data_IF_629473684558
#
_entry.id   IF_629473684558
#
_cell.length_a   1.000
_cell.length_b   1.000
_cell.length_c   1.000
_cell.angle_alpha   90.00
_cell.angle_beta   90.00
_cell.angle_gamma   90.00
#
_symmetry.space_group_name_H-M   'P 1'
#
loop_
_entity.id
_entity.type
_entity.pdbx_description
1 polymer ?
#
# COMPACT_ATOMS: atom_id res chain seq x y z
N UNK A 1 26.72 -21.11 -6.10
CA UNK A 1 25.96 -21.48 -6.93
C UNK A 1 24.25 -21.49 -6.25
N UNK A 2 23.47 -20.45 -7.18
CA UNK A 2 22.30 -20.33 -6.69
C UNK A 2 21.40 -19.95 -5.40
N UNK A 3 21.32 -18.82 -5.05
CA UNK A 3 20.80 -18.15 -3.79
C UNK A 3 19.66 -17.05 -4.39
N UNK A 4 20.16 -16.18 -5.28
CA UNK A 4 19.04 -15.44 -5.98
C UNK A 4 18.15 -15.31 -6.54
N UNK A 5 17.47 -16.75 -6.98
CA UNK A 5 16.06 -16.97 -7.53
C UNK A 5 15.07 -17.60 -6.75
N UNK A 6 14.77 -16.88 -5.24
CA UNK A 6 13.38 -17.09 -4.86
C UNK A 6 12.59 -16.30 -4.55
N UNK A 7 13.41 -14.80 -3.97
CA UNK A 7 12.85 -13.35 -4.16
C UNK A 7 12.34 -12.92 -5.76
N UNK A 8 13.37 -12.96 -6.74
CA UNK A 8 13.12 -12.68 -8.17
C UNK A 8 11.97 -13.95 -8.70
N UNK A 9 11.92 -14.66 -7.93
CA UNK A 9 10.37 -15.77 -8.70
C UNK A 9 9.29 -15.11 -8.18
N UNK A 10 9.80 -14.75 -6.75
CA UNK A 10 8.13 -14.77 -6.18
C UNK A 10 7.71 -13.26 -6.27
N UNK A 11 8.76 -12.48 -6.83
CA UNK A 11 8.29 -11.10 -7.24
C UNK A 11 8.06 -10.91 -8.83
N UNK A 12 8.19 -12.03 -9.23
CA UNK A 12 8.15 -11.77 -10.61
C UNK A 12 6.78 -12.52 -10.88
N UNK A 13 5.69 -13.72 -10.29
CA UNK A 13 4.80 -14.32 -10.26
C UNK A 13 3.88 -13.01 -10.00
N UNK A 14 3.68 -11.86 -9.69
CA UNK A 14 2.66 -10.64 -9.89
C UNK A 14 3.03 -9.91 -10.63
N UNK A 15 4.17 -9.69 -11.67
CA UNK A 15 4.30 -8.95 -12.46
C UNK A 15 3.60 -8.83 -13.99
N UNK A 16 2.12 -9.19 -14.09
CA UNK A 16 1.00 -8.82 -15.31
C UNK A 16 0.12 -7.95 -15.26
N UNK A 17 -0.95 -7.57 -14.23
CA UNK A 17 -1.64 -6.56 -14.20
C UNK A 17 -1.97 -5.59 -13.28
N UNK A 18 -1.25 -4.77 -12.83
CA UNK A 18 -1.23 -3.59 -11.80
C UNK A 18 -0.73 -2.06 -12.97
N UNK A 19 -0.95 -1.94 -14.18
CA UNK A 19 -0.64 -0.74 -15.05
C UNK A 19 -1.56 0.20 -15.37
N UNK A 20 -2.66 0.54 -13.93
CA UNK A 20 -3.16 1.79 -14.25
C UNK A 20 -4.03 1.84 -13.14
N UNK A 21 -4.24 2.55 -12.19
CA UNK A 21 -5.09 3.48 -11.20
C UNK A 21 -4.39 3.10 -10.00
N UNK A 22 -3.54 3.80 -9.23
CA UNK A 22 -2.91 3.39 -8.14
C UNK A 22 -2.83 3.54 -6.61
N UNK A 23 -4.22 4.61 -6.66
CA UNK A 23 -4.74 5.15 -5.57
C UNK A 23 -6.04 4.96 -4.99
N UNK A 24 -6.75 4.11 -5.53
CA UNK A 24 -8.16 3.66 -5.42
C UNK A 24 -7.32 2.03 -4.22
N UNK A 25 -6.76 1.76 -5.18
CA UNK A 25 -6.34 0.59 -5.24
C UNK A 25 -5.75 -0.33 -3.57
N UNK A 26 -5.07 0.63 -2.45
CA UNK A 26 -4.71 0.00 -1.38
C UNK A 26 -5.43 0.50 -0.43
N UNK A 27 -6.75 1.70 -0.41
CA UNK A 27 -6.72 2.42 0.89
C UNK A 27 -8.31 1.39 1.38
N UNK A 28 -8.70 -0.11 0.73
CA UNK A 28 -9.97 -0.87 1.43
C UNK A 28 -8.82 -1.70 2.47
N UNK A 29 -7.81 -2.05 2.23
CA UNK A 29 -6.96 -3.02 3.00
C UNK A 29 -6.67 -2.38 4.08
N UNK A 30 -6.94 -3.26 5.44
CA UNK A 30 -6.00 -2.86 6.54
C UNK A 30 -4.88 -3.47 6.89
N UNK A 31 -4.50 -2.85 8.18
CA UNK A 31 -3.39 -2.76 8.94
C UNK A 31 -2.34 -3.99 8.04
N UNK A 32 -1.81 -4.83 8.58
CA UNK A 32 -0.86 -6.14 7.72
C UNK A 32 -1.04 -6.18 6.16
N UNK A 33 -2.05 -6.23 5.75
CA UNK A 33 -2.62 -6.78 4.43
C UNK A 33 -2.43 -5.43 3.54
N UNK A 34 -2.51 -3.93 4.02
CA UNK A 34 -2.15 -2.91 3.69
C UNK A 34 -0.64 -2.66 3.63
N UNK A 35 -0.16 -3.03 4.49
CA UNK A 35 1.42 -2.70 4.59
C UNK A 35 2.00 -3.95 3.48
N UNK A 36 1.86 -4.95 3.57
CA UNK A 36 2.08 -5.97 2.61
C UNK A 36 2.09 -5.51 0.99
N UNK A 37 0.40 -5.50 0.55
CA UNK A 37 0.17 -4.66 -0.53
C UNK A 37 1.21 -3.26 -0.89
N UNK A 38 1.38 -2.58 0.17
CA UNK A 38 2.06 -1.37 -0.04
C UNK A 38 3.89 -1.74 -0.14
N UNK A 39 4.58 -2.94 0.24
CA UNK A 39 5.69 -3.27 -0.08
C UNK A 39 5.78 -3.64 -1.80
N UNK A 40 4.87 -4.63 -1.89
CA UNK A 40 4.45 -5.09 -3.20
C UNK A 40 4.31 -4.22 -4.30
N UNK A 41 3.69 -3.15 -4.16
CA UNK A 41 3.48 -2.22 -4.78
C UNK A 41 4.34 -0.79 -4.97
N UNK A 42 5.56 -0.75 -3.89
CA UNK A 42 6.67 -0.23 -4.14
C UNK A 42 7.69 -1.07 -4.67
N UNK A 43 7.94 -1.58 -4.54
CA UNK A 43 8.72 -3.19 -5.11
C UNK A 43 8.76 -3.20 -6.98
N UNK A 44 6.88 -3.15 -6.87
CA UNK A 44 6.73 -3.42 -8.71
C UNK A 44 6.81 -2.05 -9.04
N UNK A 45 6.48 -0.86 -9.13
CA UNK A 45 7.00 0.61 -9.05
C UNK A 45 8.21 0.48 -8.97
N UNK A 46 8.81 0.62 -8.68
CA UNK A 46 10.31 1.20 -8.96
C UNK A 46 11.02 -0.48 -9.91
N UNK A 47 10.32 -1.42 -10.37
CA UNK A 47 10.72 -2.05 -11.45
C UNK A 47 10.16 -1.32 -12.17
N UNK A 48 9.15 -1.29 -12.68
CA UNK A 48 8.58 -0.56 -13.74
C UNK A 48 8.92 1.07 -13.77
N UNK A 49 9.67 1.78 -12.79
CA UNK A 49 10.23 2.79 -13.21
C UNK A 49 11.64 2.54 -13.80
N UNK A 50 12.35 1.57 -13.84
CA UNK A 50 13.80 1.59 -14.03
C UNK A 50 13.25 1.50 -15.51
N UNK A 51 13.21 1.13 -16.38
CA UNK A 51 12.64 1.81 -17.95
C UNK A 51 12.30 2.87 -18.29
N UNK A 52 11.33 3.63 -17.71
CA UNK A 52 10.84 4.78 -17.96
C UNK A 52 12.31 5.75 -17.91
N UNK A 53 12.76 5.38 -16.50
CA UNK A 53 13.76 6.57 -16.60
C UNK A 53 15.14 5.72 -16.11
N UNK A 54 15.34 5.16 -16.89
CA UNK A 54 16.61 4.14 -17.60
C UNK A 54 16.87 5.44 -18.36
N UNK A 55 16.58 6.08 -19.03
CA UNK A 55 17.03 6.75 -20.12
C UNK A 55 16.98 8.02 -19.22
N UNK A 56 16.64 8.84 -18.22
CA UNK A 56 16.77 9.83 -17.50
C UNK A 56 18.35 9.46 -16.27
N UNK A 57 18.17 8.12 -15.98
CA UNK A 57 19.41 7.91 -14.96
C UNK A 57 20.79 7.55 -16.02
N UNK A 58 20.69 7.34 -16.94
CA UNK A 58 21.38 6.86 -18.00
C UNK A 58 22.22 8.96 -18.29
N UNK A 59 20.96 9.63 -18.38
CA UNK A 59 21.48 10.61 -19.43
C UNK A 59 22.09 12.03 -17.70
N UNK A 60 21.61 11.45 -16.87
CA UNK A 60 22.23 11.95 -15.48
C UNK A 60 23.70 11.59 -15.42
N UNK A 61 24.11 10.25 -15.58
CA UNK A 61 25.49 9.51 -15.36
C UNK A 61 26.40 9.41 -16.67
N UNK A 62 25.69 10.32 -17.82
CA UNK A 62 26.23 10.06 -19.06
C UNK A 62 27.50 11.29 -19.53
N UNK A 63 28.73 11.05 -19.15
CA UNK A 63 29.78 11.34 -19.50
C UNK A 63 29.93 12.44 -21.17
N UNK A 64 29.96 13.21 -20.47
CA UNK A 64 29.90 14.86 -21.68
C UNK A 64 28.55 15.44 -21.81
N UNK A 65 27.66 15.01 -20.90
CA UNK A 65 26.47 15.32 -21.30
C UNK A 65 26.55 17.14 -20.34
N UNK A 66 26.62 18.39 -21.13
CA UNK A 66 27.00 19.29 -20.22
C UNK A 66 25.63 19.89 -19.97
N UNK A 67 25.54 20.68 -18.61
CA UNK A 67 24.37 21.67 -17.97
C UNK A 67 24.06 22.77 -18.34
N UNK A 68 22.74 22.77 -19.11
CA UNK A 68 22.22 23.97 -19.70
C UNK A 68 22.36 24.41 -21.02
N UNK A 69 22.99 23.26 -21.88
CA UNK A 69 23.02 23.07 -23.38
C UNK A 69 21.53 22.96 -23.52
N UNK A 70 21.73 22.72 -25.22
CA UNK A 70 20.07 22.62 -25.95
C UNK A 70 20.11 21.13 -25.60
N UNK A 71 18.83 20.53 -26.09
CA UNK A 71 17.88 19.08 -26.44
C UNK A 71 19.45 18.45 -26.39
N UNK A 72 19.48 16.92 -25.59
CA UNK A 72 20.51 16.08 -26.43
C UNK A 72 19.57 14.63 -26.71
N UNK A 73 20.74 14.28 -27.66
CA UNK A 73 19.73 13.29 -28.44
C UNK A 73 20.55 11.82 -27.33
N UNK A 74 20.18 10.88 -26.92
CA UNK A 74 20.88 9.70 -25.83
C UNK A 74 19.99 8.37 -26.99
N UNK A 75 21.64 7.86 -26.70
CA UNK A 75 22.05 6.60 -27.69
C UNK A 75 20.95 5.91 -27.42
N UNK A 76 21.04 4.74 -28.43
CA UNK A 76 20.02 3.73 -28.81
C UNK A 76 19.76 2.87 -27.47
N UNK A 77 18.81 2.71 -26.93
CA UNK A 77 18.60 1.86 -25.89
C UNK A 77 18.89 0.34 -25.53
N UNK A 78 20.03 -0.48 -26.54
CA UNK A 78 20.62 -1.48 -26.60
C UNK A 78 22.38 -0.58 -25.96
N UNK A 79 22.69 0.58 -26.45
CA UNK A 79 24.20 0.96 -26.69
C UNK A 79 23.74 1.62 -24.74
N UNK A 80 22.22 2.12 -25.01
CA UNK A 80 22.53 2.62 -23.29
C UNK A 80 22.93 1.33 -22.12
N UNK A 81 21.92 0.18 -22.17
CA UNK A 81 22.08 -0.85 -22.03
C UNK A 81 23.64 -1.73 -21.70
N UNK A 82 24.35 -1.30 -22.71
CA UNK A 82 25.78 -1.88 -22.91
C UNK A 82 26.70 -1.02 -21.84
N UNK A 83 26.68 0.36 -21.90
CA UNK A 83 27.19 1.55 -21.34
C UNK A 83 26.86 2.09 -19.88
N UNK A 84 25.87 1.86 -19.30
CA UNK A 84 25.13 2.39 -18.74
C UNK A 84 25.73 1.63 -16.97
N UNK A 85 26.58 2.57 -16.04
CA UNK A 85 27.36 2.47 -14.91
C UNK A 85 27.31 1.25 -14.34
N UNK A 86 25.82 1.39 -13.96
CA UNK A 86 25.04 0.96 -12.57
C UNK A 86 23.78 -0.93 -13.43
N UNK A 87 24.17 -0.73 -14.57
CA UNK A 87 23.59 -1.77 -15.16
C UNK A 87 24.54 -3.06 -15.73
N UNK A 88 25.25 -3.87 -14.98
CA UNK A 88 26.81 -4.43 -15.47
C UNK A 88 25.70 -6.13 -15.65
N UNK A 89 24.85 -6.59 -14.59
CA UNK A 89 24.28 -7.77 -15.16
C UNK A 89 23.49 -8.32 -15.73
N UNK A 90 23.90 -9.34 -17.05
CA UNK A 90 22.85 -9.97 -17.72
C UNK A 90 21.35 -9.81 -17.20
N UNK A 91 21.00 -10.73 -17.04
CA UNK A 91 19.69 -11.21 -16.41
C UNK A 91 19.04 -9.41 -15.61
N UNK A 92 19.40 -8.62 -15.26
CA UNK A 92 19.09 -7.45 -15.00
C UNK A 92 18.81 -6.35 -16.66
N UNK A 93 19.61 -6.76 -17.46
CA UNK A 93 19.70 -6.65 -18.60
C UNK A 93 18.41 -7.02 -19.96
N UNK A 94 18.26 -8.19 -19.35
CA UNK A 94 17.03 -9.14 -20.36
C UNK A 94 15.94 -8.79 -19.83
N UNK A 95 15.87 -8.52 -18.56
CA UNK A 95 14.55 -7.98 -17.70
C UNK A 95 14.45 -6.86 -18.41
N UNK A 96 14.69 -5.49 -18.53
CA UNK A 96 15.00 -3.98 -19.23
C UNK A 96 14.44 -3.98 -20.76
N UNK A 97 15.01 -5.15 -21.39
CA UNK A 97 14.67 -5.57 -22.55
C UNK A 97 13.23 -6.09 -22.65
N UNK A 98 12.88 -7.03 -21.90
CA UNK A 98 11.13 -7.49 -21.94
C UNK A 98 10.38 -6.56 -21.87
N UNK A 99 10.67 -5.46 -20.68
CA UNK A 99 9.73 -4.73 -20.50
C UNK A 99 9.61 -3.28 -21.36
N UNK A 100 10.89 -3.09 -22.24
CA UNK A 100 10.98 -1.72 -22.93
C UNK A 100 9.62 -1.68 -24.00
N UNK A 101 9.07 -2.69 -24.23
CA UNK A 101 7.87 -2.42 -25.14
C UNK A 101 7.02 -1.51 -25.04
N UNK A 102 6.46 -1.86 -23.35
CA UNK A 102 5.38 -0.95 -22.64
C UNK A 102 5.65 0.47 -22.16
N UNK A 103 6.81 1.07 -22.73
CA UNK A 103 7.43 2.06 -21.83
C UNK A 103 7.86 3.29 -23.54
N UNK A 104 7.04 4.10 -23.40
CA UNK A 104 7.14 5.09 -24.77
C UNK A 104 8.51 5.96 -24.51
N UNK A 105 9.62 5.44 -25.07
CA UNK A 105 10.97 6.39 -24.77
C UNK A 105 11.04 7.34 -25.64
N UNK A 106 11.54 8.76 -25.31
CA UNK A 106 11.98 9.51 -26.01
C UNK A 106 13.32 9.73 -25.98
N UNK A 107 13.68 10.10 -27.42
CA UNK A 107 15.13 10.27 -27.53
C UNK A 107 16.11 11.34 -27.37
N UNK A 108 15.25 12.78 -26.63
CA UNK A 108 15.80 14.06 -26.33
C UNK A 108 15.60 14.39 -24.68
N UNK A 109 16.93 14.49 -23.74
CA UNK A 109 16.79 15.29 -22.67
C UNK A 109 17.41 16.28 -21.92
N UNK A 110 17.01 17.20 -21.66
CA UNK A 110 17.87 18.26 -21.07
C UNK A 110 18.39 18.05 -20.03
N UNK A 111 19.50 18.51 -19.57
CA UNK A 111 19.78 18.37 -18.22
C UNK A 111 20.48 19.83 -17.42
N UNK A 112 19.72 20.27 -16.32
CA UNK A 112 20.31 21.19 -15.58
C UNK A 112 20.83 21.45 -14.13
N UNK A 113 21.17 22.29 -14.08
CA UNK A 113 21.54 22.42 -12.70
C UNK A 113 20.80 23.65 -11.61
N UNK A 114 19.94 23.10 -10.88
CA UNK A 114 19.28 23.61 -9.79
C UNK A 114 19.26 23.75 -8.38
N UNK A 115 19.29 24.52 -7.18
CA UNK A 115 19.03 24.33 -5.78
C UNK A 115 19.96 23.25 -5.30
N UNK A 116 21.22 23.39 -5.61
CA UNK A 116 22.32 21.45 -5.45
C UNK A 116 21.71 20.66 -5.75
N UNK A 117 20.52 20.40 -7.05
CA UNK A 117 20.68 19.07 -7.48
C UNK A 117 21.35 18.90 -8.94
N UNK A 118 21.12 17.89 -9.84
CA UNK A 118 21.12 18.00 -10.92
C UNK A 118 19.88 17.15 -12.03
N UNK A 119 19.13 17.70 -12.17
CA UNK A 119 17.57 17.78 -12.89
C UNK A 119 17.89 17.24 -14.32
N UNK A 120 17.48 16.14 -14.87
CA UNK A 120 17.26 15.64 -16.16
C UNK A 120 15.65 15.49 -16.46
N UNK A 121 15.20 15.75 -17.24
CA UNK A 121 13.76 15.59 -18.03
C UNK A 121 14.00 15.14 -18.94
N UNK A 122 12.26 15.03 -19.92
CA UNK A 122 12.53 14.63 -21.01
C UNK A 122 11.79 15.91 -22.09
N UNK A 123 12.16 15.88 -23.47
CA UNK A 123 11.96 17.10 -24.16
C UNK A 123 11.27 16.12 -25.54
N UNK A 124 10.35 16.76 -26.49
CA UNK A 124 10.14 16.54 -27.57
C UNK A 124 10.96 16.68 -28.83
N UNK A 125 12.10 17.44 -28.95
CA UNK A 125 12.93 17.37 -29.89
C UNK A 125 14.18 18.43 -29.46
N UNK A 126 15.28 18.32 -30.56
CA UNK A 126 16.34 18.83 -30.35
C UNK A 126 16.04 20.09 -30.37
N UNK A 127 15.46 20.49 -30.66
CA UNK A 127 15.23 22.20 -30.41
C UNK A 127 14.73 22.91 -29.40
N UNK A 128 14.12 21.84 -28.16
CA UNK A 128 13.31 22.16 -26.83
C UNK A 128 14.62 23.26 -26.29
N UNK A 129 14.17 24.28 -25.93
CA UNK A 129 14.57 24.86 -24.64
C UNK A 129 14.99 24.15 -23.51
N UNK A 130 16.39 23.92 -23.05
CA UNK A 130 16.66 23.24 -22.02
C UNK A 130 16.06 24.25 -20.52
N UNK A 131 15.09 24.69 -20.35
CA UNK A 131 14.48 25.21 -19.42
C UNK A 131 13.56 24.79 -18.26
N UNK A 132 13.87 24.70 -16.86
CA UNK A 132 13.29 23.81 -16.39
C UNK A 132 11.47 24.73 -15.99
N UNK A 133 10.70 24.68 -16.50
CA UNK A 133 9.67 24.74 -16.27
C UNK A 133 7.99 23.93 -15.63
N UNK A 134 7.67 23.85 -14.37
CA UNK A 134 7.27 22.39 -14.15
C UNK A 134 5.56 22.41 -14.98
N UNK A 135 5.23 23.35 -15.22
CA UNK A 135 3.81 23.01 -15.89
C UNK A 135 4.01 22.56 -17.50
N UNK A 136 5.20 22.14 -18.11
CA UNK A 136 5.51 21.64 -19.16
C UNK A 136 5.91 20.50 -18.82
N UNK A 137 7.30 20.43 -17.68
CA UNK A 137 7.27 18.80 -17.80
C UNK A 137 6.53 17.62 -17.06
N UNK A 138 6.56 17.00 -17.53
CA UNK A 138 5.31 16.12 -17.60
C UNK A 138 6.39 14.42 -16.61
N UNK A 139 7.70 14.39 -17.24
CA UNK A 139 8.73 13.33 -16.64
C UNK A 139 9.72 14.30 -16.06
N UNK A 140 10.28 14.01 -14.87
CA UNK A 140 11.63 14.40 -14.58
C UNK A 140 12.72 13.74 -13.32
N UNK A 141 13.85 13.39 -13.42
CA UNK A 141 14.87 12.85 -12.44
C UNK A 141 15.56 14.03 -11.74
N UNK A 142 15.71 14.28 -10.59
CA UNK A 142 16.47 14.76 -9.86
C UNK A 142 17.59 14.36 -8.80
N UNK A 143 18.73 14.68 -8.98
CA UNK A 143 19.82 14.22 -7.96
C UNK A 143 20.30 14.95 -7.30
N UNK A 144 20.30 14.45 -5.99
CA UNK A 144 20.62 15.94 -4.81
C UNK A 144 22.00 15.50 -5.04
N UNK A 145 22.85 16.77 -5.03
CA UNK A 145 24.41 16.39 -5.00
C UNK A 145 25.14 16.41 -3.84
N UNK A 146 24.01 16.75 -2.53
CA UNK A 146 25.26 16.68 -1.06
C UNK A 146 24.84 14.71 -0.91
N UNK A 147 23.18 14.22 -0.60
CA UNK A 147 22.84 13.67 -0.05
C UNK A 147 23.00 12.23 -1.35
N UNK A 148 23.31 12.81 -2.91
CA UNK A 148 23.08 11.44 -3.55
C UNK A 148 21.36 11.04 -3.72
N UNK A 149 20.73 11.36 -3.18
CA UNK A 149 19.09 11.46 -3.03
C UNK A 149 18.82 11.02 -4.88
N UNK A 150 18.13 10.54 -4.70
CA UNK A 150 17.56 10.47 -6.59
C UNK A 150 16.16 10.41 -6.18
N UNK A 151 15.45 11.60 -7.12
CA UNK A 151 13.84 11.92 -6.90
C UNK A 151 13.46 11.51 -8.72
N UNK A 152 12.77 11.03 -8.15
CA UNK A 152 11.74 10.63 -10.00
C UNK A 152 10.22 11.60 -9.79
N UNK A 153 9.76 12.30 -10.80
CA UNK A 153 8.80 12.51 -10.87
C UNK A 153 7.84 12.84 -11.69
N UNK A 154 6.64 11.91 -11.98
CA UNK A 154 5.63 12.24 -13.24
C UNK A 154 4.76 13.02 -13.38
N UNK A 155 4.12 13.82 -13.90
CA UNK A 155 2.83 14.25 -13.58
C UNK A 155 1.86 13.78 -14.81
N UNK A 156 0.87 13.91 -14.44
CA UNK A 156 -0.65 12.85 -14.98
C UNK A 156 -1.07 14.04 -15.06
N UNK A 157 -2.24 14.01 -15.80
CA UNK A 157 -3.43 14.73 -15.71
C UNK A 157 -3.55 15.80 -16.26
N UNK A 158 -4.44 16.75 -16.76
CA UNK A 158 -4.87 18.15 -16.77
C UNK A 158 -5.21 19.62 -15.74
N UNK A 159 -5.09 20.85 -16.07
CA UNK A 159 -5.11 21.65 -14.87
C UNK A 159 -5.53 21.46 -13.58
N UNK A 160 -7.11 20.90 -14.02
CA UNK A 160 -7.96 20.44 -12.93
C UNK A 160 -8.13 19.22 -12.19
N UNK A 161 -7.31 18.42 -12.42
CA UNK A 161 -7.59 16.83 -12.19
C UNK A 161 -5.64 16.47 -12.26
N UNK A 162 -4.65 17.13 -12.18
CA UNK A 162 -3.55 16.69 -11.36
C UNK A 162 -3.26 15.78 -10.80
N UNK A 163 -2.49 15.07 -11.18
CA UNK A 163 -1.73 13.51 -10.35
C UNK A 163 -0.47 13.88 -10.52
N UNK A 164 0.26 13.34 -9.77
CA UNK A 164 1.60 13.28 -9.37
C UNK A 164 2.54 11.84 -8.67
N UNK A 165 3.25 11.28 -9.48
CA UNK A 165 3.77 10.43 -9.11
C UNK A 165 5.34 11.02 -8.46
N UNK A 166 5.60 10.85 -7.25
CA UNK A 166 6.72 11.35 -6.58
C UNK A 166 7.60 9.76 -5.85
N UNK A 167 8.74 9.48 -6.72
CA UNK A 167 9.02 8.18 -6.08
C UNK A 167 10.81 8.83 -5.91
N UNK A 168 11.15 8.29 -4.35
CA UNK A 168 12.81 8.63 -4.12
C UNK A 168 13.71 7.44 -4.06
N UNK A 169 14.90 7.51 -3.88
CA UNK A 169 15.91 6.30 -4.02
C UNK A 169 17.11 7.00 -2.62
N UNK A 170 17.04 6.56 -2.36
CA UNK A 170 18.40 7.03 -1.40
C UNK A 170 19.42 5.38 -0.81
N UNK A 171 20.78 5.61 -1.22
CA UNK A 171 21.62 4.73 -0.51
C UNK A 171 22.62 4.96 0.43
N UNK A 172 23.12 4.77 1.60
CA UNK A 172 23.55 5.18 2.68
C UNK A 172 24.39 4.14 3.49
N UNK A 173 25.18 3.99 2.51
CA UNK A 173 26.55 2.57 3.38
C UNK A 173 25.17 1.22 3.18
N UNK A 174 24.91 0.56 4.15
CA UNK A 174 24.07 -0.88 4.13
C UNK A 174 22.75 -0.20 3.97
N UNK A 175 22.41 0.67 4.02
CA UNK A 175 20.51 0.82 3.99
C UNK A 175 20.14 1.21 3.06
N UNK A 176 19.47 1.13 2.61
CA UNK A 176 18.85 1.83 0.89
C UNK A 176 17.17 2.19 1.33
N UNK A 177 16.65 3.77 1.38
CA UNK A 177 15.39 3.89 1.45
C UNK A 177 15.16 4.53 -0.01
N UNK A 178 13.71 3.66 0.50
CA UNK A 178 12.90 3.76 -1.38
C UNK A 178 11.43 4.57 -0.56
N UNK A 179 11.10 5.29 -1.28
CA UNK A 179 9.72 6.51 -1.04
C UNK A 179 8.84 6.33 -2.15
N UNK A 180 7.36 6.28 -2.56
CA UNK A 180 6.57 6.26 -3.34
C UNK A 180 5.57 6.99 -3.22
N UNK A 181 4.78 7.91 -3.64
CA UNK A 181 4.09 9.14 -2.99
C UNK A 181 3.34 9.28 -4.56
N UNK A 182 1.84 9.30 -4.22
CA UNK A 182 0.98 10.22 -5.21
C UNK A 182 0.47 10.74 -4.73
N UNK A 183 0.26 12.06 -5.47
CA UNK A 183 -0.59 13.43 -4.76
C UNK A 183 -1.95 13.19 -6.29
N UNK A 184 -2.77 14.26 -5.77
CA UNK A 184 -3.83 14.49 -6.69
C UNK A 184 -4.43 15.62 -6.09
N UNK A 185 -4.77 16.46 -6.91
CA UNK A 185 -5.66 17.64 -6.93
C UNK A 185 -7.44 17.43 -6.17
N UNK A 186 -7.30 18.17 -5.39
CA UNK A 186 -9.00 18.01 -4.61
C UNK A 186 -9.01 19.19 -3.84
N UNK A 187 -10.29 20.27 -4.70
CA UNK A 187 -10.28 21.39 -4.15
C UNK A 187 -9.56 22.40 -3.71
N UNK A 188 -8.46 22.29 -4.83
CA UNK A 188 -7.36 23.10 -4.91
C UNK A 188 -6.44 22.77 -4.09
N UNK A 189 -6.38 21.88 -3.61
CA UNK A 189 -5.24 21.28 -2.65
C UNK A 189 -4.70 19.85 -2.82
N UNK A 190 -3.00 19.78 -3.19
CA UNK A 190 -3.17 18.07 -3.23
C UNK A 190 -3.18 17.46 -1.89
N UNK A 191 -3.58 16.50 -2.27
CA UNK A 191 -3.61 15.36 -1.34
C UNK A 191 -3.34 13.88 -1.91
N UNK A 192 -3.10 12.83 -0.78
CA UNK A 192 -2.94 11.77 -1.21
C UNK A 192 -2.14 10.95 -0.09
N UNK A 193 -0.93 10.11 -0.18
CA UNK A 193 -0.18 8.75 0.12
C UNK A 193 1.19 8.90 -0.36
N UNK A 194 2.10 8.54 0.95
CA UNK A 194 3.56 8.29 0.88
C UNK A 194 3.66 7.24 1.54
N UNK A 195 4.33 6.01 0.94
CA UNK A 195 5.00 5.13 1.54
C UNK A 195 6.64 5.29 1.35
N UNK A 196 7.12 4.85 2.35
CA UNK A 196 8.51 4.40 2.50
C UNK A 196 9.04 3.41 3.00
N UNK A 197 9.88 2.81 2.15
CA UNK A 197 10.08 1.37 2.81
C UNK A 197 12.05 1.74 3.17
N UNK A 198 12.73 1.26 4.02
CA UNK A 198 13.84 1.07 4.55
C UNK A 198 14.42 0.08 4.95
N UNK A 199 15.26 -0.48 3.67
CA UNK A 199 15.62 -1.68 3.84
C UNK A 199 17.54 -1.69 4.41
N UNK A 200 17.76 -2.14 5.87
CA UNK A 200 19.07 -2.08 6.31
C UNK A 200 19.87 -3.32 6.12
N UNK A 201 21.05 -3.72 5.41
CA UNK A 201 21.50 -5.10 5.31
C UNK A 201 22.85 -5.46 6.25
N UNK A 202 22.70 -4.89 7.43
CA UNK A 202 23.71 -4.54 8.37
C UNK A 202 23.79 -6.13 9.51
N UNK A 203 22.59 -6.74 9.36
CA UNK A 203 22.56 -7.63 10.11
C UNK A 203 22.76 -9.03 10.09
N UNK A 204 23.42 -9.44 8.58
CA UNK A 204 23.44 -10.47 7.32
C UNK A 204 22.29 -10.95 6.51
N UNK A 205 20.75 -10.67 7.62
CA UNK A 205 19.35 -10.70 7.17
C UNK A 205 19.33 -9.27 6.97
N UNK A 206 18.38 -8.77 5.33
CA UNK A 206 17.92 -7.79 5.10
C UNK A 206 16.51 -7.40 5.85
N UNK A 207 16.57 -6.39 7.19
CA UNK A 207 15.65 -5.73 7.19
C UNK A 207 14.77 -4.62 6.86
N UNK A 208 13.52 -4.29 6.99
CA UNK A 208 12.57 -3.85 6.58
C UNK A 208 11.64 -3.43 7.31
N UNK A 209 12.28 -2.21 7.25
CA UNK A 209 11.22 -0.71 8.27
C UNK A 209 9.85 -0.15 7.38
N UNK A 210 9.11 -0.24 8.05
CA UNK A 210 7.73 -0.22 6.73
C UNK A 210 6.82 1.10 7.31
N UNK A 211 6.87 2.47 6.74
CA UNK A 211 5.98 3.72 7.06
C UNK A 211 4.84 4.52 5.73
N UNK A 212 3.97 4.16 6.25
CA UNK A 212 3.20 4.97 5.07
C UNK A 212 2.34 6.13 5.82
N UNK A 213 2.00 7.53 5.10
CA UNK A 213 1.17 8.26 5.73
C UNK A 213 0.33 8.84 4.55
N UNK A 214 -0.84 9.13 4.84
CA UNK A 214 -1.85 9.09 3.89
C UNK A 214 -2.80 11.19 4.81
N UNK A 215 -3.02 11.56 3.18
CA UNK A 215 -4.09 12.95 3.75
C UNK A 215 -4.95 13.31 2.88
N UNK A 216 -5.86 12.57 2.55
CA UNK A 216 -7.02 12.89 1.71
C UNK A 216 -7.61 13.85 1.78
N UNK A 217 -7.44 14.98 2.57
CA UNK A 217 -8.20 16.11 2.50
C UNK A 217 -9.42 16.30 3.45
N UNK A 218 -9.92 17.44 3.08
CA UNK A 218 -11.28 17.68 3.69
C UNK A 218 -12.43 16.86 3.59
N UNK A 219 -13.67 16.88 3.94
CA UNK A 219 -14.70 16.05 3.46
C UNK A 219 -15.25 16.66 2.06
N UNK A 220 -16.04 15.78 1.27
CA UNK A 220 -16.91 16.52 0.15
C UNK A 220 -18.24 16.35 0.25
N UNK A 221 -18.85 15.92 1.52
CA UNK A 221 -20.25 16.02 1.60
C UNK A 221 -20.56 14.19 1.35
N UNK A 222 -19.61 13.44 0.85
CA UNK A 222 -19.70 11.85 0.26
C UNK A 222 -18.85 11.35 0.79
N UNK A 223 -17.83 11.47 0.93
CA UNK A 223 -16.26 11.50 1.78
C UNK A 223 -15.89 12.05 3.13
N UNK A 224 -15.76 11.33 4.00
CA UNK A 224 -15.25 11.80 5.20
C UNK A 224 -13.79 12.67 4.97
N UNK A 225 -13.54 13.40 6.02
CA UNK A 225 -12.06 13.97 6.44
C UNK A 225 -11.27 13.04 6.68
N UNK A 226 -10.23 12.74 6.12
CA UNK A 226 -8.89 11.43 7.22
C UNK A 226 -7.72 11.86 6.46
N UNK A 227 -7.24 11.26 7.82
CA UNK A 227 -5.62 11.37 8.07
C UNK A 227 -4.96 9.84 8.57
N UNK A 228 -4.07 9.43 8.02
CA UNK A 228 -3.49 8.37 8.75
C UNK A 228 -2.02 8.21 8.50
N UNK A 229 -1.57 7.40 9.53
CA UNK A 229 -0.12 7.24 10.10
C UNK A 229 0.08 5.49 10.32
N UNK A 230 0.65 4.87 9.45
CA UNK A 230 0.80 3.66 9.52
C UNK A 230 2.04 2.92 9.82
N UNK A 231 2.57 2.08 10.17
CA UNK A 231 3.65 1.71 10.68
C UNK A 231 3.99 0.48 11.53
N UNK A 232 5.24 -0.61 10.94
CA UNK A 232 5.80 -1.78 11.52
C UNK A 232 6.65 -1.75 13.06
N UNK A 233 6.13 -2.27 14.06
CA UNK A 233 6.69 -2.21 15.47
C UNK A 233 8.08 -2.31 15.60
N UNK A 234 8.31 -3.46 14.47
CA UNK A 234 9.90 -3.14 14.35
C UNK A 234 10.22 -4.13 12.89
N UNK A 235 11.71 -3.77 12.43
CA UNK A 235 11.63 -4.10 10.84
C UNK A 235 11.30 -5.75 11.08
N UNK A 236 10.96 -5.99 9.46
CA UNK A 236 10.40 -7.39 8.85
C UNK A 236 11.97 -7.79 8.53
N UNK A 237 12.32 -9.02 8.79
CA UNK A 237 13.33 -10.10 8.09
C UNK A 237 12.86 -10.39 7.08
N UNK A 238 13.67 -10.33 5.61
CA UNK A 238 13.88 -10.67 4.58
C UNK A 238 13.22 -12.32 4.35
N UNK A 239 13.38 -13.18 5.47
CA UNK A 239 13.31 -14.63 5.41
C UNK A 239 12.21 -14.54 5.91
N UNK A 240 11.38 -14.03 7.08
CA UNK A 240 10.14 -14.23 7.32
C UNK A 240 10.20 -14.46 9.08
N UNK A 241 11.54 -14.34 9.47
CA UNK A 241 12.15 -14.90 10.58
C UNK A 241 11.28 -14.31 12.01
N UNK A 242 11.10 -13.09 11.88
CA UNK A 242 10.48 -12.17 13.04
C UNK A 242 9.52 -12.01 12.38
N UNK A 243 8.31 -12.80 11.48
CA UNK A 243 7.19 -11.77 10.91
C UNK A 243 6.32 -12.43 13.20
N UNK A 244 6.51 -13.23 13.51
CA UNK A 244 5.69 -13.08 14.66
C UNK A 244 5.90 -12.70 15.72
N UNK A 245 6.66 -11.67 15.74
CA UNK A 245 6.73 -10.85 16.20
C UNK A 245 6.79 -9.16 15.85
N UNK A 246 6.78 -9.32 14.76
CA UNK A 246 5.90 -7.85 13.87
C UNK A 246 4.90 -7.43 14.38
N UNK A 247 4.43 -6.38 14.89
CA UNK A 247 2.82 -5.80 14.88
C UNK A 247 2.45 -4.40 13.65
N UNK A 248 1.89 -4.49 12.89
CA UNK A 248 1.17 -3.36 11.96
C UNK A 248 0.27 -2.51 13.05
N UNK A 249 0.92 -1.43 13.19
CA UNK A 249 0.25 -0.51 13.95
C UNK A 249 -0.13 0.58 13.05
N UNK A 250 -1.78 1.29 12.99
CA UNK A 250 -2.00 2.28 12.33
C UNK A 250 -2.72 3.16 13.01
N UNK A 251 -2.58 4.22 12.83
CA UNK A 251 -3.64 5.51 13.44
C UNK A 251 -4.07 6.77 12.52
N UNK A 252 -5.41 6.72 12.88
CA UNK A 252 -6.41 7.62 11.91
C UNK A 252 -6.67 8.83 12.58
N UNK A 253 -7.62 9.33 11.63
CA UNK A 253 -8.26 10.76 12.35
C UNK A 253 -9.39 11.36 11.38
N UNK A 254 -10.52 10.52 11.79
CA UNK A 254 -11.67 10.72 10.56
C UNK A 254 -12.72 11.92 11.31
N UNK A 255 -12.87 12.74 10.27
CA UNK A 255 -14.11 13.35 10.51
C UNK A 255 -15.04 14.10 9.23
N UNK A 256 -16.19 14.44 9.85
CA UNK A 256 -17.18 15.54 8.92
C UNK A 256 -18.42 14.02 9.14
N UNK A 257 -19.32 14.78 8.17
CA UNK A 257 -21.04 14.36 8.01
C UNK A 257 -20.69 12.76 7.43
N UNK A 258 -20.20 11.94 7.43
CA UNK A 258 -20.12 10.77 6.85
C UNK A 258 -19.86 9.74 7.72
N UNK A 259 -18.52 11.00 9.16
CA UNK A 259 -18.33 9.60 10.13
C UNK A 259 -19.46 9.58 11.48
N UNK A 260 -19.40 8.43 11.40
CA UNK A 260 -20.46 7.93 13.04
C UNK A 260 -19.53 7.25 14.01
N UNK A 261 -20.28 6.96 15.07
CA UNK A 261 -19.16 6.48 16.20
C UNK A 261 -20.40 5.71 17.17
N UNK A 262 -20.26 4.55 17.56
CA UNK A 262 -21.47 4.61 18.55
C UNK A 262 -20.60 4.78 20.11
N UNK A 263 -21.59 5.66 20.87
CA UNK A 263 -21.11 6.03 22.16
C UNK A 263 -20.90 4.47 23.09
N UNK A 264 -20.51 4.43 24.41
CA UNK A 264 -20.35 3.70 25.40
C UNK A 264 -22.08 2.99 25.96
N UNK A 265 -23.34 3.29 25.47
CA UNK A 265 -24.34 3.04 25.65
C UNK A 265 -24.94 2.55 24.07
N UNK A 266 -23.90 1.97 23.15
CA UNK A 266 -24.40 1.95 22.05
C UNK A 266 -25.27 2.71 21.29
N UNK A 267 -25.37 4.37 21.60
CA UNK A 267 -26.44 5.48 20.63
C UNK A 267 -25.36 5.41 19.53
N UNK A 268 -26.09 5.54 18.29
CA UNK A 268 -25.47 6.39 17.28
C UNK A 268 -25.14 7.90 17.40
N UNK A 269 -23.81 8.16 17.33
CA UNK A 269 -23.07 9.68 17.04
C UNK A 269 -22.76 9.83 15.83
N UNK A 270 -23.59 11.09 15.25
CA UNK A 270 -22.97 11.05 14.04
C UNK A 270 -22.44 12.61 13.91
N UNK A 271 -21.38 12.72 12.13
CA UNK A 271 -20.70 14.52 11.93
C UNK A 271 -20.07 14.66 13.18
N UNK A 272 -19.33 13.20 13.50
CA UNK A 272 -18.02 13.53 14.64
C UNK A 272 -16.78 13.58 14.55
N UNK A 273 -15.73 13.79 14.74
CA UNK A 273 -14.32 14.14 14.79
C UNK A 273 -13.91 12.74 15.77
N UNK A 274 -13.11 11.67 15.21
CA UNK A 274 -12.54 9.94 15.82
C UNK A 274 -11.16 10.14 15.75
N UNK A 275 -10.58 9.44 16.70
CA UNK A 275 -9.16 8.95 16.72
C UNK A 275 -9.34 7.59 16.36
N UNK A 276 -9.21 6.77 15.87
CA UNK A 276 -8.47 5.18 15.26
C UNK A 276 -7.53 4.56 15.59
N UNK A 277 -7.18 3.98 16.34
CA UNK A 277 -6.01 3.00 16.37
C UNK A 277 -5.99 1.56 16.38
N UNK A 278 -5.47 1.34 14.99
CA UNK A 278 -5.56 -0.51 15.10
C UNK A 278 -3.83 -1.01 15.22
N UNK A 279 -4.29 -2.53 15.58
CA UNK A 279 -2.66 -2.83 16.00
C UNK A 279 -2.91 -4.47 15.51
N UNK A 280 -2.18 -5.01 14.85
CA UNK A 280 -2.38 -6.37 13.92
C UNK A 280 -1.11 -6.90 14.77
N UNK A 281 -1.54 -8.55 14.73
CA UNK A 281 0.13 -9.07 15.29
C UNK A 281 -0.23 -10.31 14.02
N UNK A 282 0.72 -10.18 13.18
CA UNK A 282 0.75 -11.41 12.59
C UNK A 282 1.27 -12.71 12.73
N UNK A 283 0.28 -13.69 12.41
CA UNK A 283 1.19 -15.75 12.55
C UNK A 283 1.42 -16.06 11.14
N UNK A 284 2.24 -16.92 11.63
CA UNK A 284 2.29 -17.93 10.50
C UNK A 284 1.64 -19.41 10.91
N UNK A 285 0.78 -19.99 9.73
CA UNK A 285 0.23 -21.27 10.91
C UNK A 285 0.45 -22.23 9.34
N UNK A 286 0.15 -23.61 9.83
CA UNK A 286 0.31 -24.74 9.05
C UNK A 286 -0.89 -24.98 8.92
N UNK A 287 -1.72 -25.22 6.97
CA UNK A 287 -2.90 -25.55 7.17
C UNK A 287 -3.18 -26.76 7.20
N UNK A 288 -4.21 -27.34 6.76
CA UNK A 288 -3.71 -28.98 6.56
C UNK A 288 -3.43 -29.79 5.93
N UNK A 289 -2.46 -29.14 4.83
CA UNK A 289 -1.55 -29.66 3.88
C UNK A 289 0.05 -29.31 4.27
N UNK A 290 -0.15 -28.65 5.31
CA UNK A 290 1.38 -28.79 5.95
C UNK A 290 2.15 -26.90 4.74
N UNK A 291 1.29 -26.25 4.55
CA UNK A 291 1.79 -24.67 3.79
C UNK A 291 1.76 -24.18 5.08
N UNK A 292 2.34 -23.09 4.81
CA UNK A 292 2.32 -21.83 5.28
C UNK A 292 0.98 -20.94 4.92
N UNK A 293 0.72 -20.57 5.96
CA UNK A 293 -0.61 -19.57 5.90
C UNK A 293 -0.38 -17.82 6.98
N UNK A 294 -0.27 -17.39 6.54
CA UNK A 294 0.12 -15.87 6.73
C UNK A 294 -0.90 -15.17 7.05
N UNK A 295 -1.53 -15.06 8.26
CA UNK A 295 -2.58 -14.21 8.78
C UNK A 295 -2.27 -13.50 9.82
N UNK A 296 -3.27 -12.20 9.87
CA UNK A 296 -3.10 -11.93 11.54
C UNK A 296 -3.72 -12.52 12.55
N UNK A 297 -2.71 -12.71 13.67
CA UNK A 297 -3.57 -13.41 14.73
C UNK A 297 -4.56 -12.50 15.46
N UNK A 298 -3.60 -11.52 15.74
CA UNK A 298 -5.03 -10.59 16.80
C UNK A 298 -5.15 -9.26 16.32
N UNK A 299 -6.31 -8.75 16.36
CA UNK A 299 -6.51 -7.20 15.29
C UNK A 299 -6.97 -6.80 16.77
N UNK A 300 -6.20 -5.95 17.20
CA UNK A 300 -6.72 -4.57 18.08
C UNK A 300 -6.84 -3.29 17.92
N UNK A 301 -8.42 -2.91 18.06
CA UNK A 301 -8.85 -2.29 17.34
C UNK A 301 -9.55 -1.48 18.77
N UNK A 302 -9.04 0.59 18.86
CA UNK A 302 -9.62 1.61 19.71
C UNK A 302 -9.97 2.72 18.72
N UNK A 303 -11.56 2.77 19.10
CA UNK A 303 -11.91 3.95 19.02
C UNK A 303 -12.09 5.25 19.85
N UNK A 304 -11.81 6.35 19.43
CA UNK A 304 -11.86 7.43 20.58
C UNK A 304 -12.53 8.95 20.12
N UNK A 305 -13.58 9.29 21.02
CA UNK A 305 -14.27 10.86 20.43
C UNK A 305 -13.16 11.92 20.67
N UNK A 306 -12.78 12.67 19.46
CA UNK A 306 -12.38 13.76 19.69
C UNK A 306 -12.72 14.76 21.03
N UNK A 307 -13.91 15.27 21.20
CA UNK A 307 -14.57 16.16 21.88
C UNK A 307 -14.35 15.65 23.09
N UNK A 308 -14.62 14.38 23.60
CA UNK A 308 -14.90 13.59 24.71
C UNK A 308 -13.88 12.30 24.83
N UNK A 309 -12.65 12.24 25.12
CA UNK A 309 -11.63 11.31 25.15
C UNK A 309 -12.68 9.82 26.14
N UNK A 310 -13.45 10.23 26.75
CA UNK A 310 -13.91 9.23 27.46
C UNK A 310 -15.21 8.52 26.98
N UNK A 311 -15.06 8.66 25.99
CA UNK A 311 -16.22 8.08 24.50
C UNK A 311 -15.27 7.03 23.69
N UNK A 312 -15.53 6.10 23.82
CA UNK A 312 -14.55 5.35 23.32
C UNK A 312 -14.92 3.73 23.31
N UNK A 313 -14.83 3.29 21.98
CA UNK A 313 -15.11 2.03 21.52
C UNK A 313 -13.62 0.85 21.38
N UNK A 314 -13.61 -0.01 21.75
CA UNK A 314 -12.28 -0.89 22.00
C UNK A 314 -13.48 -2.44 21.40
N UNK A 315 -12.46 -3.22 20.79
CA UNK A 315 -13.04 -4.59 19.67
C UNK A 315 -11.46 -5.19 19.15
N UNK A 316 -11.99 -6.52 19.49
CA UNK A 316 -10.63 -7.56 19.06
C UNK A 316 -11.21 -8.68 18.39
N UNK A 317 -9.94 -8.77 17.04
CA UNK A 317 -10.90 -10.19 16.19
C UNK A 317 -9.54 -10.86 16.74
N UNK A 318 -9.50 -12.03 17.01
CA UNK A 318 -8.48 -13.31 17.47
C UNK A 318 -9.57 -14.37 17.62
N UNK A 319 -8.50 -15.75 18.16
CA UNK A 319 -9.09 -17.22 18.54
C UNK A 319 -10.37 -17.14 19.07
N UNK A 320 -10.54 -16.15 20.34
CA UNK A 320 -11.84 -16.24 20.30
C UNK A 320 -13.19 -15.95 20.01
N UNK A 321 -13.25 -14.41 19.16
CA UNK A 321 -13.68 -14.06 17.96
C UNK A 321 -13.58 -13.96 16.80
N UNK A 322 -14.10 -16.14 16.71
CA UNK A 322 -13.39 -17.03 14.97
C UNK A 322 -14.03 -16.47 13.90
N UNK A 323 -15.40 -15.83 13.87
CA UNK A 323 -16.15 -15.50 12.96
C UNK A 323 -15.81 -14.01 12.86
N UNK A 324 -15.57 -12.96 13.30
CA UNK A 324 -15.25 -11.56 13.47
C UNK A 324 -13.71 -12.19 12.47
N UNK A 325 -12.76 -12.81 13.18
CA UNK A 325 -11.40 -13.32 12.36
C UNK A 325 -10.93 -13.68 11.23
N UNK A 326 -11.82 -14.54 11.29
CA UNK A 326 -12.17 -15.13 9.75
C UNK A 326 -12.68 -14.16 8.69
N UNK A 327 -13.60 -13.23 9.04
CA UNK A 327 -14.00 -12.21 8.18
C UNK A 327 -13.25 -11.26 7.92
N UNK A 328 -12.12 -10.65 8.60
CA UNK A 328 -10.82 -9.94 8.73
C UNK A 328 -10.16 -10.04 7.72
N UNK A 329 -9.47 -11.59 8.16
CA UNK A 329 -8.22 -12.03 6.97
C UNK A 329 -8.74 -12.32 5.74
N UNK A 330 -9.81 -13.08 5.35
CA UNK A 330 -10.40 -13.42 4.52
C UNK A 330 -10.83 -12.15 3.91
N UNK A 331 -11.29 -11.60 4.27
CA UNK A 331 -11.71 -10.16 3.17
C UNK A 331 -10.56 -9.20 2.89
N UNK A 332 -9.82 -8.76 3.89
CA UNK A 332 -8.61 -8.37 3.63
C UNK A 332 -7.31 -9.08 2.62
N UNK A 333 -7.33 -10.37 3.00
CA UNK A 333 -6.51 -11.50 2.11
C UNK A 333 -7.17 -10.90 0.21
N UNK A 334 -8.40 -11.22 -0.15
CA UNK A 334 -8.69 -11.06 -1.28
C UNK A 334 -9.05 -9.44 -1.40
N UNK A 335 -8.58 -8.30 -0.84
CA UNK A 335 -9.23 -6.99 -0.94
C UNK A 335 -10.56 -6.42 -1.63
N UNK A 336 -11.87 -7.07 -0.49
CA UNK A 336 -12.83 -7.25 -0.64
C UNK A 336 -13.15 -6.27 -0.15
N UNK A 337 -14.57 -5.36 -1.13
CA UNK A 337 -15.41 -4.47 -0.64
C UNK A 337 -16.69 -4.10 -0.95
N UNK A 338 -16.48 -3.27 0.19
CA UNK A 338 -18.63 -3.50 -0.30
C UNK A 338 -18.96 -4.20 0.47
N UNK A 339 -20.13 -5.01 -0.07
CA UNK A 339 -20.08 -6.12 0.42
C UNK A 339 -19.88 -7.50 1.02
N UNK A 340 -18.50 -6.96 1.36
CA UNK A 340 -18.07 -8.43 1.81
C UNK A 340 -18.62 -9.73 2.77
N UNK A 341 -17.88 -10.96 2.10
CA UNK A 341 -18.55 -11.82 3.16
C UNK A 341 -18.54 -11.66 4.26
N UNK A 342 -19.56 -12.30 5.06
CA UNK A 342 -19.08 -12.65 6.06
C UNK A 342 -18.83 -14.32 6.73
N UNK A 343 -18.81 -14.75 7.82
CA UNK A 343 -18.27 -16.32 8.00
C UNK A 343 -19.19 -17.22 7.26
N UNK A 344 -20.32 -17.21 7.23
CA UNK A 344 -20.53 -18.14 6.86
C UNK A 344 -20.74 -18.03 5.13
N UNK A 345 -21.01 -16.79 4.88
CA UNK A 345 -20.49 -16.74 2.94
C UNK A 345 -19.20 -17.55 3.13
N UNK A 346 -17.80 -17.15 3.75
CA UNK A 346 -16.60 -17.64 3.80
C UNK A 346 -17.07 -19.19 3.50
N UNK A 347 -17.54 -19.96 4.76
CA UNK A 347 -17.91 -21.36 4.64
C UNK A 347 -18.93 -21.89 3.54
N UNK A 348 -19.72 -21.31 2.84
CA UNK A 348 -20.55 -21.58 1.64
C UNK A 348 -19.68 -21.40 0.05
N UNK A 349 -18.59 -20.76 0.26
CA UNK A 349 -17.36 -20.59 -1.05
C UNK A 349 -16.59 -21.80 -0.59
N UNK A 350 -15.99 -22.08 0.61
CA UNK A 350 -15.53 -22.75 0.95
C UNK A 350 -15.56 -24.33 0.27
N UNK A 351 -17.16 -24.49 0.65
CA UNK A 351 -18.01 -25.82 0.75
C UNK A 351 -18.59 -25.87 -1.14
N UNK A 352 -18.31 -24.55 -1.97
CA UNK A 352 -19.04 -24.76 -3.39
C UNK A 352 -20.10 -24.43 -3.15
N UNK A 353 -21.04 -23.66 -2.23
CA UNK A 353 -22.57 -24.09 -1.87
C UNK A 353 -22.80 -22.29 -2.32
N UNK A 354 -23.93 -22.66 -2.68
CA UNK A 354 -24.84 -21.42 -2.83
C UNK A 354 -24.78 -19.98 -2.01
N UNK A 355 -24.10 -19.04 -2.32
CA UNK A 355 -23.13 -18.00 -1.25
C UNK A 355 -24.61 -17.00 -0.83
N UNK A 356 -24.86 -17.14 0.26
CA UNK A 356 -26.28 -16.65 1.10
C UNK A 356 -26.25 -15.08 1.79
N UNK A 357 -26.95 -13.95 1.83
CA UNK A 357 -26.80 -12.98 2.49
C UNK A 357 -28.50 -12.76 2.71
N UNK A 358 -29.05 -12.61 4.08
CA UNK A 358 -30.15 -12.08 4.54
C UNK A 358 -29.84 -10.21 4.98
N UNK A 359 -30.54 -9.34 3.72
CA UNK A 359 -30.08 -7.97 4.30
C UNK A 359 -30.68 -7.57 5.95
N UNK A 360 -29.41 -7.25 6.59
CA UNK A 360 -29.47 -6.57 7.91
C UNK A 360 -29.47 -7.82 8.74
N UNK A 361 -28.51 -9.00 8.46
CA UNK A 361 -28.41 -10.10 9.69
C UNK A 361 -26.86 -10.53 9.17
N UNK A 362 -26.10 -10.60 10.27
CA UNK A 362 -24.52 -11.02 10.28
C UNK A 362 -24.37 -12.26 10.66
N UNK A 363 -24.08 -13.19 10.15
CA UNK A 363 -24.49 -14.46 10.18
C UNK A 363 -22.62 -14.81 10.73
N UNK A 364 -22.79 -16.03 11.91
CA UNK A 364 -21.60 -16.65 12.21
C UNK A 364 -20.95 -17.83 12.41
N UNK A 365 -19.98 -18.32 12.54
CA UNK A 365 -19.36 -19.45 12.00
C UNK A 365 -20.56 -21.05 12.57
N UNK A 366 -20.77 -20.35 13.66
CA UNK A 366 -21.47 -21.35 14.26
C UNK A 366 -23.35 -21.45 14.42
N UNK A 367 -24.04 -20.08 13.38
CA UNK A 367 -25.04 -19.87 12.86
C UNK A 367 -25.35 -20.13 11.64
N UNK A 368 -24.69 -20.69 10.79
CA UNK A 368 -24.70 -20.64 9.51
C UNK A 368 -25.86 -21.19 8.34
N UNK A 369 -26.95 -21.88 9.77
CA UNK A 369 -28.24 -22.46 9.30
C UNK A 369 -29.08 -21.34 10.20
N UNK A 370 -30.04 -20.40 8.84
CA UNK A 370 -31.32 -19.70 9.40
C UNK A 370 -32.13 -20.45 9.94
N UNK A 371 -33.00 -19.90 10.86
CA UNK A 371 -34.08 -20.11 11.36
C UNK A 371 -35.08 -19.45 11.01
N UNK A 372 -36.24 -19.77 11.05
CA UNK A 372 -37.41 -19.01 9.93
C UNK A 372 -37.89 -17.48 10.72
N UNK A 373 -37.30 -17.55 12.20
CA UNK A 373 -36.87 -16.24 12.80
C UNK A 373 -36.52 -15.18 12.69
N UNK A 374 -35.08 -15.51 11.85
CA UNK A 374 -33.67 -15.06 12.08
C UNK A 374 -34.32 -13.94 10.17
N UNK A 375 -34.86 -14.58 9.52
CA UNK A 375 -34.40 -14.56 8.13
C UNK A 375 -36.40 -13.70 7.97
N UNK A 376 -37.14 -13.42 8.77
CA UNK A 376 -38.46 -12.98 8.77
C UNK A 376 -38.44 -11.53 8.46
N UNK A 377 -38.81 -11.10 7.41
CA UNK A 377 -39.20 -9.63 6.69
C UNK A 377 -37.69 -9.18 6.28
N UNK A 378 -36.58 -10.28 6.27
CA UNK A 378 -35.35 -10.23 5.85
C UNK A 378 -35.26 -10.53 4.04
N UNK A 379 -34.47 -9.70 3.41
CA UNK A 379 -34.46 -9.58 1.66
C UNK A 379 -33.29 -10.39 1.74
N UNK A 380 -33.01 -12.18 0.92
CA UNK A 380 -32.60 -13.14 0.48
C UNK A 380 -31.69 -12.81 -0.59
N UNK A 381 -30.46 -12.43 -1.02
CA UNK A 381 -29.79 -11.85 -1.99
C UNK A 381 -28.66 -13.53 -2.22
N UNK A 382 -28.17 -13.75 -2.92
CA UNK A 382 -27.39 -14.91 -3.38
C UNK A 382 -26.25 -13.83 -4.51
N UNK A 383 -25.23 -14.48 -4.00
CA UNK A 383 -23.84 -13.83 -4.60
C UNK A 383 -23.38 -14.78 -5.75
N UNK A 384 -23.41 -14.15 -7.07
CA UNK A 384 -22.09 -15.06 -7.63
C UNK A 384 -20.97 -14.19 -7.98
N UNK A 385 -20.63 -13.24 -7.32
CA UNK A 385 -19.80 -12.65 -7.23
C UNK A 385 -19.16 -11.51 -6.12
N UNK A 386 -17.96 -11.64 -5.49
CA UNK A 386 -16.98 -10.32 -5.13
C UNK A 386 -16.69 -8.89 -5.69
N UNK A 387 -16.90 -7.76 -5.26
CA UNK A 387 -15.84 -6.67 -5.88
C UNK A 387 -14.82 -6.68 -4.76
N UNK A 388 -13.66 -6.43 -5.86
CA UNK A 388 -11.97 -5.74 -4.81
C UNK A 388 -12.52 -4.42 -4.80
N UNK A 389 -11.25 -3.93 -4.43
CA UNK A 389 -11.17 -2.66 -4.03
C UNK A 389 -10.35 -2.22 -5.33
N UNK A 390 -10.23 -2.52 -6.48
CA UNK A 390 -10.09 -2.00 -7.71
C UNK A 390 -11.41 -1.90 -8.53
N UNK A 391 -12.41 -2.37 -8.22
CA UNK A 391 -13.72 -3.02 -9.08
C UNK A 391 -13.91 -3.84 -9.80
N UNK A 392 -12.52 -5.03 -9.72
CA UNK A 392 -12.66 -6.13 -10.46
C UNK A 392 -14.13 -7.51 -9.56
N UNK A 393 -14.40 -7.85 -10.34
CA UNK A 393 -15.33 -9.06 -9.79
C UNK A 393 -14.43 -10.61 -9.94
N UNK A 394 -14.85 -11.00 -8.61
CA UNK A 394 -13.86 -12.26 -8.11
C UNK A 394 -15.46 -13.54 -8.36
N UNK A 395 -15.50 -14.12 -9.43
CA UNK A 395 -16.62 -15.62 -8.96
C UNK A 395 -16.57 -16.01 -7.57
N UNK A 396 -17.40 -16.33 -7.23
CA UNK A 396 -17.44 -17.17 -5.92
C UNK A 396 -17.49 -19.27 -5.60
N UNK A 397 -17.13 -19.07 -7.12
CA UNK A 397 -16.50 -20.46 -7.36
C UNK A 397 -15.23 -20.33 -8.22
N UNK A 398 -14.46 -19.04 -7.96
CA UNK A 398 -13.55 -19.29 -8.39
C UNK A 398 -12.20 -20.21 -7.95
N UNK A 399 -11.48 -20.66 -7.85
CA UNK A 399 -10.72 -22.20 -7.80
C UNK A 399 -9.80 -22.13 -6.56
N UNK A 400 -9.00 -20.96 -6.91
CA UNK A 400 -7.89 -19.57 -6.04
C UNK A 400 -8.86 -19.26 -4.86
N UNK A 401 -10.60 -18.26 -4.66
CA UNK A 401 -11.02 -18.04 -3.90
C UNK A 401 -11.46 -19.27 -2.98
N UNK A 402 -11.91 -20.80 -3.53
CA UNK A 402 -12.28 -21.67 -2.76
C UNK A 402 -11.08 -22.24 -1.73
N UNK A 403 -10.16 -22.43 -2.32
CA UNK A 403 -9.14 -22.75 -1.90
C UNK A 403 -8.41 -22.04 -0.74
N UNK A 404 -8.68 -20.29 -1.10
CA UNK A 404 -8.22 -19.73 0.37
C UNK A 404 -9.05 -19.56 1.49
N UNK A 405 -10.66 -20.09 0.63
CA UNK A 405 -11.57 -20.03 2.09
C UNK A 405 -11.49 -21.04 2.89
N UNK A 406 -11.26 -22.26 2.54
CA UNK A 406 -10.95 -23.72 2.83
C UNK A 406 -9.03 -23.44 3.56
N UNK A 407 -8.50 -22.81 3.39
CA UNK A 407 -7.11 -22.95 3.85
C UNK A 407 -7.22 -21.86 5.37
N UNK A 408 -7.88 -21.03 5.22
CA UNK A 408 -8.14 -19.85 6.15
C UNK A 408 -9.09 -20.60 7.36
N UNK A 409 -10.32 -21.12 6.58
CA UNK A 409 -11.32 -21.78 7.68
C UNK A 409 -10.10 -22.93 8.45
N UNK A 410 -9.53 -24.02 7.62
CA UNK A 410 -8.84 -24.78 8.29
C UNK A 410 -7.94 -24.14 9.70
N UNK A 411 -7.54 -23.20 9.31
CA UNK A 411 -6.68 -22.45 10.57
C UNK A 411 -7.41 -22.09 11.59
N UNK A 412 -8.38 -21.40 11.46
CA UNK A 412 -9.21 -20.62 12.31
C UNK A 412 -9.53 -21.66 13.03
N UNK A 413 -10.45 -22.67 12.92
CA UNK A 413 -10.39 -24.39 13.52
C UNK A 413 -9.73 -24.88 13.88
N UNK A 414 -8.78 -24.84 13.76
CA UNK A 414 -7.38 -26.09 14.16
C UNK A 414 -6.74 -24.86 15.95
N UNK A 415 -6.64 -23.54 15.57
CA UNK A 415 -6.27 -22.68 16.37
C UNK A 415 -6.82 -23.43 17.65
N UNK A 416 -6.20 -23.46 18.91
CA UNK A 416 -6.70 -23.94 19.90
C UNK A 416 -6.15 -22.56 20.80
N UNK A 417 -6.64 -21.69 21.35
CA UNK A 417 -6.83 -20.66 22.20
C UNK A 417 -4.89 -20.21 22.23
N UNK A 418 -3.94 -20.31 21.32
CA UNK A 418 -2.33 -20.17 22.00
C UNK A 418 -1.66 -19.58 20.59
N UNK A 419 -2.42 -18.56 19.46
CA UNK A 419 -2.45 -17.48 19.30
C UNK A 419 -1.41 -16.30 20.27
N UNK A 420 -0.60 -15.39 19.62
CA UNK A 420 -0.05 -14.85 20.57
C UNK A 420 -0.57 -13.78 20.30
N UNK A 421 -1.41 -13.06 21.70
CA UNK A 421 -2.30 -11.95 21.59
C UNK A 421 -1.30 -10.71 21.47
N UNK A 422 -1.73 -9.45 20.70
CA UNK A 422 -1.64 -8.54 20.81
C UNK A 422 -1.77 -7.81 22.13
N UNK A 423 -0.60 -7.04 22.48
CA UNK A 423 -0.61 -5.99 23.61
C UNK A 423 -2.14 -4.94 23.33
N UNK A 424 -2.86 -5.17 24.32
CA UNK A 424 -4.45 -4.18 23.95
C UNK A 424 -4.25 -2.74 24.04
N UNK A 425 -4.76 -2.25 23.22
CA UNK A 425 -4.43 -0.77 23.05
C UNK A 425 -5.26 -0.13 24.45
N UNK A 426 -4.77 0.11 25.32
CA UNK A 426 -5.16 0.95 26.85
C UNK A 426 -4.85 2.25 26.51
N UNK A 427 -4.97 2.98 27.40
CA UNK A 427 -4.97 4.62 27.14
C UNK A 427 -3.56 5.07 27.01
N UNK A 428 -2.70 4.10 27.96
CA UNK A 428 -0.77 4.28 27.71
C UNK A 428 -0.71 3.98 26.22
N UNK A 429 -0.89 2.93 25.47
CA UNK A 429 -0.52 2.40 24.36
C UNK A 429 -1.12 3.16 23.31
N UNK A 430 -2.85 3.56 23.44
CA UNK A 430 -3.81 4.71 22.44
C UNK A 430 -2.43 6.21 22.65
N UNK A 431 -2.17 6.80 23.48
CA UNK A 431 -1.11 7.80 23.99
C UNK A 431 -0.11 7.89 22.88
N UNK A 432 0.81 6.71 23.32
CA UNK A 432 2.13 6.50 22.61
C UNK A 432 1.63 6.45 20.81
N UNK A 433 0.82 5.71 20.96
CA UNK A 433 0.55 5.81 19.51
C UNK A 433 -0.06 7.44 18.50
N UNK A 434 -0.65 7.82 19.08
CA UNK A 434 -1.28 9.23 18.97
C UNK A 434 -0.05 9.92 18.85
N UNK A 435 1.37 10.04 19.89
CA UNK A 435 2.08 10.91 20.11
C UNK A 435 3.19 10.77 18.48
N UNK A 436 3.21 9.67 18.33
CA UNK A 436 4.05 8.95 17.23
C UNK A 436 2.73 9.49 15.96
N UNK A 437 2.00 9.28 15.82
CA UNK A 437 1.15 9.85 14.76
C UNK A 437 1.19 11.25 14.55
N UNK A 438 1.32 12.31 15.26
CA UNK A 438 1.61 13.69 15.61
C UNK A 438 2.56 13.97 15.10
N UNK A 439 3.93 13.57 15.69
CA UNK A 439 4.76 13.88 15.41
C UNK A 439 5.60 13.49 13.34
N UNK A 440 5.02 12.32 13.34
CA UNK A 440 4.65 12.03 11.59
C UNK A 440 4.01 12.98 11.39
N UNK A 441 2.91 13.47 11.46
CA UNK A 441 1.93 14.26 11.12
C UNK A 441 2.85 15.49 10.55
N UNK A 442 3.63 16.18 11.55
CA UNK A 442 4.87 17.03 11.35
C UNK A 442 5.70 16.55 10.34
N UNK A 443 6.60 15.74 10.63
CA UNK A 443 7.64 14.96 9.64
C UNK A 443 6.88 15.64 7.78
N UNK A 444 5.98 14.54 7.83
CA UNK A 444 5.02 14.82 6.71
C UNK A 444 4.31 15.91 6.27
N UNK A 445 4.24 17.32 7.43
CA UNK A 445 3.74 19.11 6.92
C UNK A 445 3.90 19.11 5.84
N UNK A 446 3.03 19.46 4.71
CA UNK A 446 3.44 20.09 3.03
C UNK A 446 3.72 18.78 2.73
N UNK A 447 4.15 17.61 2.81
CA UNK A 447 4.48 16.24 1.55
C UNK A 447 3.51 16.62 0.29
N UNK A 448 2.63 17.55 0.31
CA UNK A 448 1.11 17.63 -0.81
C UNK A 448 1.83 18.80 -1.39
N UNK A 449 3.05 19.53 -0.65
CA UNK A 449 3.22 20.74 -1.33
C UNK A 449 4.50 20.15 -2.41
N UNK A 450 4.13 21.13 -3.79
CA UNK A 450 5.38 20.48 -4.81
C UNK A 450 6.86 21.35 -3.97
N UNK A 451 6.55 22.34 -3.38
CA UNK A 451 7.70 22.65 -2.37
C UNK A 451 8.29 21.66 -1.90
N UNK A 452 7.64 20.79 -1.40
CA UNK A 452 8.59 19.93 -0.33
C UNK A 452 9.20 18.90 -0.97
N UNK A 453 9.17 18.66 -2.31
CA UNK A 453 9.63 17.92 -3.14
C UNK A 453 11.12 18.75 -3.84
N UNK A 454 11.19 19.73 -4.17
CA UNK A 454 11.90 20.79 -4.53
C UNK A 454 13.08 20.63 -3.08
#
# INVERSE_FOLDING_TARGET
>A
MNSINKLALAVSLGLTTFASAATTNINSLQGYYKTRATIDYVSDKMMQNKVDFFALDYALHAKGIAIGGGALQLDNFETMLATHPHVSDTSQKDVLRQIKGQFGYKPYVCKVADSGAVIVFEVDDAGASCKLDPKTISKAMAKNTRTGKVTFFTQLGNESEQQYLIDTYLVNGKRETISSSFLHSFKGQLIGDVTKVTRDNSTGVARYNIEQYADYGPEDGQKIAFKSYQWTSEPLNQDNSNLENVAVNTFMVMSGKANQMYDNNNNTLKDVATYWATRDVIGVHKNSRNEDVIIVDDVQRRLVLQSDSSVKNADAYNSESKSNWLDYNFNNIHDLTGESPDACMIKEISEGKPVVRYKGWYRSLGSCQPTAADIKGKEKVIFTTFTTGQGKQINVKDSALVRSAKDIIDVVESVSNSVKPAAKIDDKVFAEMKAKYEMKEKEFTGFSSLQFWK
#
